data_IF_831640738155
#
_entry.id   IF_831640738155
#
_cell.length_a   1.000
_cell.length_b   1.000
_cell.length_c   1.000
_cell.angle_alpha   90.00
_cell.angle_beta   90.00
_cell.angle_gamma   90.00
#
_symmetry.space_group_name_H-M   'P 1'
#
loop_
_entity.id
_entity.type
_entity.pdbx_description
1 polymer ?
#
# COMPACT_ATOMS: atom_id res chain seq x y z
N UNK A 1 -71.38 -14.60 27.90
CA UNK A 1 -71.83 -13.71 27.05
C UNK A 1 -70.31 -12.57 27.21
N UNK A 2 -70.58 -11.48 27.92
CA UNK A 2 -69.30 -10.33 28.38
C UNK A 2 -67.81 -11.04 27.46
N UNK A 3 -67.92 -12.10 28.39
CA UNK A 3 -66.66 -12.63 27.94
C UNK A 3 -66.26 -13.10 26.69
N UNK A 4 -66.81 -13.68 25.98
CA UNK A 4 -66.87 -14.10 24.69
C UNK A 4 -66.83 -12.94 23.58
N UNK A 5 -67.69 -11.77 23.91
CA UNK A 5 -67.92 -10.54 23.43
C UNK A 5 -66.49 -9.70 23.42
N UNK A 6 -65.74 -9.96 24.59
CA UNK A 6 -64.48 -9.48 25.31
C UNK A 6 -63.34 -9.94 23.81
N UNK A 7 -63.11 -11.42 23.92
CA UNK A 7 -62.67 -11.95 23.56
C UNK A 7 -62.37 -12.02 22.10
N UNK A 8 -64.06 -11.97 21.48
CA UNK A 8 -63.97 -11.37 20.15
C UNK A 8 -63.51 -10.17 19.26
N UNK A 9 -63.87 -8.94 20.36
CA UNK A 9 -63.49 -7.73 20.08
C UNK A 9 -61.31 -7.81 20.90
N UNK A 10 -60.81 -8.54 21.10
CA UNK A 10 -59.40 -8.25 21.43
C UNK A 10 -59.41 -9.21 19.84
N UNK A 11 -59.64 -10.28 19.79
CA UNK A 11 -59.06 -11.04 18.43
C UNK A 11 -59.43 -9.86 17.22
N UNK A 12 -60.51 -9.37 17.11
CA UNK A 12 -60.54 -8.36 16.16
C UNK A 12 -59.62 -6.82 15.96
N UNK A 13 -59.23 -6.55 17.14
CA UNK A 13 -58.37 -5.37 17.51
C UNK A 13 -56.92 -6.01 16.90
N UNK A 14 -56.57 -7.18 17.18
CA UNK A 14 -55.20 -7.44 16.94
C UNK A 14 -55.07 -7.76 15.16
N UNK A 15 -56.28 -8.43 14.45
CA UNK A 15 -56.18 -9.04 13.37
C UNK A 15 -56.17 -7.33 12.46
N UNK A 16 -56.89 -6.36 12.87
CA UNK A 16 -56.64 -5.21 12.30
C UNK A 16 -55.31 -4.77 12.33
N UNK A 17 -54.48 -4.93 13.87
CA UNK A 17 -53.51 -4.18 13.99
C UNK A 17 -52.25 -4.92 13.39
N UNK A 18 -52.38 -6.08 13.14
CA UNK A 18 -51.81 -6.80 12.21
C UNK A 18 -51.73 -6.97 10.73
N UNK A 19 -52.47 -6.60 9.97
CA UNK A 19 -52.94 -5.99 8.50
C UNK A 19 -52.36 -4.47 8.28
N UNK A 20 -52.48 -3.65 9.81
CA UNK A 20 -51.84 -2.25 9.37
C UNK A 20 -50.44 -2.31 9.47
N UNK A 21 -49.53 -3.18 10.02
CA UNK A 21 -48.07 -3.34 10.24
C UNK A 21 -47.75 -4.09 8.92
N UNK A 22 -48.62 -4.99 8.18
CA UNK A 22 -47.94 -5.59 7.04
C UNK A 22 -48.30 -4.73 5.73
N UNK A 23 -48.99 -3.95 6.06
CA UNK A 23 -49.54 -2.96 4.64
C UNK A 23 -47.99 -1.36 4.92
N UNK A 24 -47.71 -1.27 6.35
CA UNK A 24 -46.56 -0.71 6.67
C UNK A 24 -45.48 -1.54 5.91
N UNK A 25 -44.75 -2.70 6.09
CA UNK A 25 -44.00 -3.16 5.92
C UNK A 25 -43.85 -3.35 4.40
N UNK A 26 -44.66 -3.56 3.35
CA UNK A 26 -45.53 -3.96 2.05
C UNK A 26 -44.78 -2.71 1.28
N UNK A 27 -45.18 -1.05 2.32
CA UNK A 27 -44.69 -0.10 1.38
C UNK A 27 -42.88 0.58 1.44
N UNK A 28 -42.29 -0.21 3.23
CA UNK A 28 -40.86 -0.59 2.92
C UNK A 28 -40.32 -1.40 2.36
N UNK A 29 -41.18 -2.32 1.76
CA UNK A 29 -40.14 -3.17 0.63
C UNK A 29 -40.81 -2.85 -0.33
N UNK A 30 -41.90 -1.71 -0.40
CA UNK A 30 -41.35 -1.32 -2.31
C UNK A 30 -40.78 -0.07 -2.37
N UNK A 31 -39.64 0.28 -1.02
CA UNK A 31 -39.01 1.65 -1.15
C UNK A 31 -40.14 3.11 -0.69
N UNK A 32 -40.93 2.99 -0.54
CA UNK A 32 -42.07 3.79 -0.18
C UNK A 32 -42.37 4.11 1.06
N UNK A 33 -40.82 4.79 1.28
CA UNK A 33 -40.78 5.46 2.51
C UNK A 33 -41.75 6.66 3.41
N UNK A 34 -42.20 7.06 2.15
CA UNK A 34 -43.04 8.43 2.65
C UNK A 34 -44.36 7.74 2.44
N UNK A 35 -45.38 6.99 2.04
CA UNK A 35 -46.23 6.61 2.31
C UNK A 35 -46.59 5.68 3.79
N UNK A 36 -44.94 4.69 4.01
CA UNK A 36 -44.76 3.97 5.42
C UNK A 36 -45.28 5.25 6.60
N UNK A 37 -44.44 6.03 6.53
CA UNK A 37 -44.33 7.30 7.53
C UNK A 37 -45.71 7.66 7.63
N UNK A 38 -46.52 8.25 6.61
CA UNK A 38 -47.83 8.12 6.16
C UNK A 38 -49.03 7.46 6.91
N UNK A 39 -48.87 6.13 7.01
CA UNK A 39 -49.17 5.02 7.04
C UNK A 39 -48.76 4.78 8.74
N UNK A 40 -47.70 5.04 9.31
CA UNK A 40 -47.58 5.08 10.59
C UNK A 40 -48.17 6.75 11.53
N UNK A 41 -47.71 7.34 11.00
CA UNK A 41 -48.56 8.63 11.26
C UNK A 41 -49.92 8.73 12.38
N UNK A 42 -50.70 7.42 11.03
CA UNK A 42 -52.23 7.32 12.11
C UNK A 42 -52.26 6.59 12.55
N UNK A 43 -51.43 6.13 13.43
CA UNK A 43 -51.57 4.89 14.46
C UNK A 43 -51.01 5.17 15.74
N UNK A 44 -51.27 4.38 16.83
CA UNK A 44 -50.66 4.53 18.14
C UNK A 44 -49.00 4.26 18.02
N UNK A 45 -48.00 4.87 18.35
CA UNK A 45 -46.83 4.11 18.68
C UNK A 45 -46.61 3.17 19.45
N UNK A 46 -45.78 2.21 18.60
CA UNK A 46 -45.79 0.76 19.48
C UNK A 46 -44.16 0.65 18.95
N UNK A 47 -43.46 -0.15 19.72
CA UNK A 47 -42.06 -0.35 19.34
C UNK A 47 -41.90 -1.13 17.57
N UNK A 48 -42.86 -2.06 17.42
CA UNK A 48 -42.41 -2.49 15.90
C UNK A 48 -42.85 -1.64 15.02
N UNK A 49 -43.92 -0.44 15.08
CA UNK A 49 -44.31 0.95 14.47
C UNK A 49 -42.72 1.85 14.43
N UNK A 50 -42.34 1.86 15.84
CA UNK A 50 -40.95 2.84 16.24
C UNK A 50 -40.08 2.55 14.96
N UNK A 51 -39.64 1.03 15.13
CA UNK A 51 -38.92 0.27 14.28
C UNK A 51 -38.84 0.28 13.01
N UNK A 52 -40.47 0.39 12.58
CA UNK A 52 -40.30 0.73 10.97
C UNK A 52 -40.70 2.20 10.57
N UNK A 53 -40.87 3.08 11.53
CA UNK A 53 -40.78 4.49 11.71
C UNK A 53 -38.64 4.95 10.98
N UNK A 54 -38.04 4.58 11.72
CA UNK A 54 -36.74 4.46 11.98
C UNK A 54 -36.15 4.32 10.67
N UNK A 55 -36.89 2.50 10.37
CA UNK A 55 -36.15 2.23 8.94
C UNK A 55 -36.71 3.06 7.69
N UNK A 56 -38.02 3.96 7.95
CA UNK A 56 -38.58 4.61 6.56
C UNK A 56 -37.63 5.97 6.61
N UNK A 57 -37.81 6.51 8.15
CA UNK A 57 -36.64 7.58 8.07
C UNK A 57 -35.56 7.80 7.64
N UNK A 58 -34.68 6.42 7.75
CA UNK A 58 -33.23 6.09 7.18
C UNK A 58 -33.77 5.44 5.78
N UNK A 59 -33.96 5.42 5.56
CA UNK A 59 -34.67 5.49 3.88
C UNK A 59 -34.71 6.30 3.17
N UNK A 60 -35.33 7.27 3.57
CA UNK A 60 -34.97 9.02 3.10
C UNK A 60 -33.69 9.61 3.78
N UNK A 61 -32.74 9.42 4.19
CA UNK A 61 -31.68 9.61 4.75
C UNK A 61 -32.04 10.68 5.92
N UNK A 62 -33.15 10.47 6.42
CA UNK A 62 -33.65 11.72 7.84
C UNK A 62 -32.39 10.71 9.14
N UNK A 63 -31.60 10.73 8.87
CA UNK A 63 -30.61 9.51 9.82
C UNK A 63 -30.90 10.76 11.82
N UNK A 64 -30.77 12.22 11.54
CA UNK A 64 -31.20 12.31 12.78
C UNK A 64 -32.82 12.32 13.29
N UNK A 65 -33.55 12.22 12.32
CA UNK A 65 -34.59 11.70 12.88
C UNK A 65 -35.17 10.09 13.89
N UNK A 66 -34.41 9.47 12.40
CA UNK A 66 -34.19 8.37 12.51
C UNK A 66 -33.59 7.75 14.13
N UNK A 67 -32.31 8.26 14.21
CA UNK A 67 -31.73 8.56 15.52
C UNK A 67 -32.95 8.82 16.89
N UNK A 68 -33.30 9.98 16.73
CA UNK A 68 -34.69 9.67 17.45
C UNK A 68 -35.28 9.24 17.85
N UNK A 69 -35.79 8.23 17.13
CA UNK A 69 -36.91 7.00 17.04
C UNK A 69 -36.34 6.19 17.73
N UNK A 70 -35.14 5.85 17.31
CA UNK A 70 -34.56 4.54 18.08
C UNK A 70 -34.03 4.54 19.41
N UNK A 71 -33.89 6.16 19.43
CA UNK A 71 -33.19 6.56 21.07
C UNK A 71 -34.58 6.64 22.11
N UNK A 72 -36.04 6.67 21.16
CA UNK A 72 -37.41 7.03 21.78
C UNK A 72 -37.59 5.24 22.32
N UNK A 73 -37.38 4.12 21.09
CA UNK A 73 -37.43 3.13 21.64
C UNK A 73 -36.27 2.28 23.01
N UNK A 74 -35.04 2.81 22.67
CA UNK A 74 -34.21 2.43 23.76
C UNK A 74 -34.47 2.90 25.20
N UNK A 75 -35.30 3.75 25.75
CA UNK A 75 -35.66 4.29 26.62
C UNK A 75 -37.01 4.03 27.07
N UNK A 76 -38.13 2.88 26.24
CA UNK A 76 -38.74 2.48 26.45
C UNK A 76 -38.82 1.46 26.47
N UNK A 77 -37.30 -0.01 26.09
CA UNK A 77 -37.23 -0.82 25.80
C UNK A 77 -35.32 -0.93 26.10
N UNK A 78 -34.84 -0.85 27.06
CA UNK A 78 -33.55 -1.33 26.96
C UNK A 78 -32.94 -2.51 26.71
N UNK A 79 -33.80 -3.63 26.45
CA UNK A 79 -33.12 -4.56 25.87
C UNK A 79 -33.16 -4.82 24.56
N UNK A 80 -33.81 -3.76 24.22
CA UNK A 80 -34.03 -3.81 22.38
C UNK A 80 -32.94 -3.84 21.74
N UNK A 81 -32.29 -4.71 21.84
CA UNK A 81 -30.59 -4.95 20.57
C UNK A 81 -30.96 -4.40 19.24
N UNK A 82 -31.61 -4.78 18.82
CA UNK A 82 -32.10 -4.09 17.60
C UNK A 82 -32.26 -2.12 17.44
N UNK A 83 -32.85 -1.50 17.94
CA UNK A 83 -33.11 -0.11 18.46
C UNK A 83 -31.56 0.16 18.30
N UNK A 84 -30.60 -0.30 19.36
CA UNK A 84 -28.97 -0.03 19.65
C UNK A 84 -28.40 -0.40 18.10
N UNK A 85 -28.59 -0.96 17.64
CA UNK A 85 -27.84 -1.27 16.45
C UNK A 85 -28.15 -0.83 15.54
N UNK A 86 -29.75 0.02 15.51
CA UNK A 86 -29.78 0.91 14.14
C UNK A 86 -29.50 2.07 14.58
N UNK A 87 -29.64 2.55 15.77
CA UNK A 87 -29.15 3.62 16.67
C UNK A 87 -27.62 4.10 15.93
N UNK A 88 -26.96 3.04 16.19
CA UNK A 88 -25.83 3.22 15.63
C UNK A 88 -25.58 3.18 14.22
N UNK A 89 -26.02 2.35 13.22
CA UNK A 89 -25.91 2.92 12.31
C UNK A 89 -25.90 4.43 11.35
N UNK A 90 -27.49 4.94 12.22
CA UNK A 90 -27.73 6.28 12.61
C UNK A 90 -26.84 7.38 13.07
N UNK A 91 -25.79 6.97 13.67
CA UNK A 91 -24.61 7.63 14.69
C UNK A 91 -23.54 7.76 13.31
N UNK A 92 -23.22 6.18 12.55
CA UNK A 92 -22.28 6.76 11.49
C UNK A 92 -22.06 7.27 10.46
N UNK A 93 -23.49 7.64 10.10
CA UNK A 93 -24.10 7.63 8.98
C UNK A 93 -24.02 9.65 9.32
N UNK A 94 -24.14 9.71 10.41
CA UNK A 94 -23.89 11.25 10.84
C UNK A 94 -22.92 11.79 11.45
N UNK A 95 -21.93 10.95 11.28
CA UNK A 95 -20.24 10.89 11.40
C UNK A 95 -20.03 11.64 13.28
N UNK A 96 -21.00 10.60 13.83
CA UNK A 96 -21.13 10.59 15.08
C UNK A 96 -20.47 9.29 15.67
N UNK A 97 -19.48 8.95 15.41
CA UNK A 97 -18.50 7.83 15.71
C UNK A 97 -18.04 7.16 16.78
N UNK A 98 -17.99 8.16 17.56
CA UNK A 98 -17.80 7.53 19.37
C UNK A 98 -19.43 7.28 20.44
N UNK A 99 -20.58 7.74 19.37
CA UNK A 99 -21.63 7.47 19.94
C UNK A 99 -21.91 6.24 19.28
N UNK A 100 -21.51 5.81 18.16
CA UNK A 100 -22.23 4.70 17.30
C UNK A 100 -21.38 3.31 18.26
N UNK A 101 -20.24 3.59 18.70
CA UNK A 101 -18.93 2.80 19.12
C UNK A 101 -19.95 2.33 20.53
N UNK A 102 -20.20 3.00 21.38
CA UNK A 102 -21.29 3.09 22.65
C UNK A 102 -22.71 2.08 21.77
N UNK A 103 -23.41 2.74 21.02
CA UNK A 103 -24.29 2.11 20.85
C UNK A 103 -24.41 0.62 20.71
N UNK A 104 -22.80 -0.04 19.87
CA UNK A 104 -22.59 -1.36 19.60
C UNK A 104 -22.25 -2.03 20.39
N UNK A 105 -21.58 -1.30 21.72
CA UNK A 105 -21.04 -1.67 22.96
C UNK A 105 -22.36 -2.40 23.49
N UNK A 106 -23.46 -1.53 23.60
CA UNK A 106 -24.78 -1.94 24.60
C UNK A 106 -25.28 -3.34 23.40
N UNK A 107 -25.08 -2.95 22.11
CA UNK A 107 -25.97 -4.10 21.71
C UNK A 107 -25.21 -5.75 21.78
N UNK A 108 -23.87 -5.83 21.86
CA UNK A 108 -22.81 -6.54 21.97
C UNK A 108 -23.03 -7.28 23.53
N UNK A 109 -23.40 -5.93 24.51
CA UNK A 109 -23.79 -6.82 25.74
C UNK A 109 -25.03 -7.29 26.01
N UNK A 110 -25.51 -6.78 25.34
CA UNK A 110 -27.54 -7.85 25.14
C UNK A 110 -27.43 -8.70 24.29
N UNK A 111 -26.73 -9.21 23.72
CA UNK A 111 -26.04 -10.21 22.39
C UNK A 111 -24.92 -10.11 22.13
N UNK A 112 -24.22 -10.97 22.87
CA UNK A 112 -22.34 -11.06 22.31
C UNK A 112 -22.06 -11.89 21.09
N UNK A 113 -23.28 -12.73 21.26
CA UNK A 113 -23.05 -13.84 19.60
C UNK A 113 -23.62 -13.51 18.56
N UNK A 114 -23.58 -12.18 18.56
CA UNK A 114 -23.93 -11.39 17.26
C UNK A 114 -22.66 -10.58 16.51
N UNK A 115 -22.63 -11.86 15.50
CA UNK A 115 -21.31 -11.66 14.70
C UNK A 115 -21.16 -10.17 13.74
N UNK A 116 -22.42 -10.08 13.21
CA UNK A 116 -22.77 -9.10 12.37
C UNK A 116 -22.35 -7.66 13.24
N UNK A 117 -23.04 -7.43 14.38
CA UNK A 117 -22.58 -6.25 14.96
C UNK A 117 -21.19 -6.07 15.68
N UNK A 118 -20.30 -7.22 15.85
CA UNK A 118 -19.31 -7.53 16.65
C UNK A 118 -18.32 -7.04 15.13
N UNK A 119 -18.68 -7.37 14.20
CA UNK A 119 -17.89 -7.18 12.55
C UNK A 119 -17.94 -5.59 12.53
N UNK A 120 -19.43 -5.06 12.71
CA UNK A 120 -19.64 -3.75 12.43
C UNK A 120 -18.83 -2.60 13.16
N UNK A 121 -18.56 -2.87 14.79
CA UNK A 121 -17.78 -2.96 15.78
C UNK A 121 -16.51 -2.44 15.42
N UNK A 122 -16.09 -3.67 15.43
CA UNK A 122 -14.56 -3.83 14.82
C UNK A 122 -14.48 -3.15 13.87
N UNK A 123 -14.79 -2.73 12.45
CA UNK A 123 -14.75 -2.48 11.58
C UNK A 123 -14.22 -0.67 12.16
N UNK A 124 -15.50 0.00 12.83
CA UNK A 124 -15.48 1.16 13.09
C UNK A 124 -14.48 1.54 13.84
N UNK A 125 -13.81 0.58 14.91
CA UNK A 125 -12.92 0.93 15.46
C UNK A 125 -11.42 0.78 14.94
N UNK A 126 -11.38 -0.02 13.45
CA UNK A 126 -10.17 0.19 13.03
C UNK A 126 -10.33 1.64 11.86
N UNK A 127 -11.15 2.06 11.58
CA UNK A 127 -11.43 3.16 10.67
C UNK A 127 -11.10 4.03 11.54
N UNK A 128 -11.29 4.10 12.89
CA UNK A 128 -10.82 5.34 14.03
C UNK A 128 -9.35 4.95 14.41
N UNK A 129 -8.46 4.01 14.07
CA UNK A 129 -6.77 3.47 14.36
C UNK A 129 -7.16 2.64 15.69
N UNK A 130 -8.35 2.42 16.58
CA UNK A 130 -8.33 2.16 17.67
C UNK A 130 -7.98 0.46 17.64
N UNK A 131 -6.43 0.53 17.18
CA UNK A 131 -6.64 -0.86 16.88
C UNK A 131 -6.23 -1.82 17.99
N UNK A 132 -5.71 -1.49 19.06
CA UNK A 132 -5.72 -2.17 20.58
C UNK A 132 -7.30 -2.79 20.60
N UNK A 133 -8.46 -1.93 20.59
CA UNK A 133 -9.59 -2.27 20.65
C UNK A 133 -9.88 -3.27 20.11
N UNK A 134 -9.92 -3.39 18.66
CA UNK A 134 -9.96 -3.83 17.34
C UNK A 134 -9.51 -4.81 17.49
N UNK A 135 -7.89 -5.32 17.83
CA UNK A 135 -7.53 -6.76 18.29
C UNK A 135 -7.98 -7.44 19.51
N UNK A 136 -8.86 -6.95 20.65
CA UNK A 136 -9.24 -7.22 21.52
C UNK A 136 -10.24 -8.06 20.98
N UNK A 137 -11.41 -7.14 20.48
CA UNK A 137 -12.56 -7.96 19.58
C UNK A 137 -12.62 -8.55 18.94
N UNK A 138 -11.43 -8.64 17.94
CA UNK A 138 -11.35 -10.09 16.99
C UNK A 138 -10.63 -10.89 17.09
N UNK A 139 -10.13 -10.67 18.56
CA UNK A 139 -9.11 -12.40 18.96
C UNK A 139 -9.95 -13.01 19.93
N UNK A 140 -11.26 -11.84 20.74
CA UNK A 140 -12.44 -12.72 20.70
C UNK A 140 -13.42 -13.59 19.75
N UNK A 141 -13.35 -13.14 18.84
CA UNK A 141 -13.83 -13.37 17.77
C UNK A 141 -13.47 -14.65 16.74
N UNK A 142 -12.00 -14.60 16.50
CA UNK A 142 -11.37 -15.71 15.72
C UNK A 142 -11.30 -16.96 17.16
N UNK A 143 -10.86 -16.99 18.19
CA UNK A 143 -11.23 -17.94 19.60
C UNK A 143 -12.42 -19.06 19.26
N UNK A 144 -13.90 -18.13 18.84
CA UNK A 144 -14.85 -18.61 18.28
C UNK A 144 -15.17 -19.24 17.32
N UNK A 145 -14.76 -18.72 16.30
CA UNK A 145 -15.16 -18.37 14.76
C UNK A 145 -13.83 -18.15 13.87
N UNK A 146 -13.06 -19.21 13.59
CA UNK A 146 -11.66 -19.28 12.68
C UNK A 146 -11.98 -19.28 10.92
N UNK A 147 -13.35 -18.19 10.87
CA UNK A 147 -13.58 -17.86 9.84
C UNK A 147 -12.43 -16.88 8.95
N UNK A 148 -12.86 -16.77 7.40
CA UNK A 148 -11.92 -15.64 6.49
C UNK A 148 -11.44 -14.32 7.09
N UNK A 149 -13.31 -13.71 7.63
CA UNK A 149 -13.63 -12.53 8.09
C UNK A 149 -12.88 -11.87 9.44
N UNK A 150 -13.15 -13.12 10.13
CA UNK A 150 -12.75 -13.01 11.54
C UNK A 150 -11.13 -13.14 11.96
N UNK A 151 -10.57 -13.92 10.95
CA UNK A 151 -8.87 -13.46 10.74
C UNK A 151 -8.50 -12.47 9.59
N UNK A 152 -9.34 -12.03 9.18
CA UNK A 152 -8.73 -10.54 8.20
C UNK A 152 -9.25 -9.66 9.01
N UNK A 153 -10.09 -9.32 10.14
CA UNK A 153 -10.15 -8.22 10.95
C UNK A 153 -8.81 -8.11 12.12
N UNK A 154 -8.38 -9.29 12.23
CA UNK A 154 -7.45 -9.52 13.26
C UNK A 154 -6.28 -9.51 12.88
N UNK A 155 -6.00 -9.42 11.63
CA UNK A 155 -4.28 -9.07 10.76
C UNK A 155 -4.64 -7.78 10.56
N UNK A 156 -5.90 -7.33 10.21
CA UNK A 156 -5.75 -5.65 10.02
C UNK A 156 -6.06 -4.84 11.19
N UNK A 157 -6.25 -5.44 12.59
CA UNK A 157 -5.97 -4.70 13.93
C UNK A 157 -4.06 -4.61 13.80
N UNK A 158 -3.06 -6.00 13.51
CA UNK A 158 -2.54 -6.22 14.12
C UNK A 158 -1.46 -5.15 12.89
N UNK A 159 -1.75 -5.22 11.33
CA UNK A 159 -1.31 -4.00 10.34
C UNK A 159 -1.05 -2.79 11.14
N UNK A 160 -2.48 -2.45 11.71
CA UNK A 160 -2.35 -0.99 12.25
C UNK A 160 -1.91 -0.95 13.25
N UNK A 161 -0.81 -1.96 14.21
CA UNK A 161 -0.17 -1.58 15.20
C UNK A 161 0.96 -1.42 14.58
N UNK A 162 1.08 -2.17 13.55
CA UNK A 162 2.60 -1.80 12.52
C UNK A 162 3.32 -3.82 13.00
N UNK A 163 2.20 -3.87 14.01
CA UNK A 163 2.88 -5.95 14.57
C UNK A 163 2.64 -6.66 12.54
N UNK A 164 3.76 -6.13 11.94
CA UNK A 164 3.51 -7.25 10.86
C UNK A 164 3.90 -8.54 10.96
N UNK A 165 4.54 -9.12 11.94
CA UNK A 165 4.50 -10.76 12.05
C UNK A 165 3.26 -10.96 12.54
N UNK A 166 2.88 -10.76 13.50
CA UNK A 166 1.28 -11.36 13.42
C UNK A 166 0.15 -11.55 12.66
N UNK A 167 0.37 -10.60 11.95
CA UNK A 167 0.00 -9.77 10.49
C UNK A 167 -0.09 -11.16 9.46
N UNK A 168 1.30 -11.31 9.01
CA UNK A 168 1.36 -12.43 8.61
C UNK A 168 1.07 -13.55 8.48
N UNK A 169 0.99 -14.16 9.92
CA UNK A 169 0.97 -15.54 10.77
C UNK A 169 -0.97 -15.63 10.21
N UNK A 170 -1.98 -14.26 10.41
CA UNK A 170 -2.91 -14.19 10.28
C UNK A 170 -3.60 -14.76 8.70
N UNK A 171 -2.92 -13.84 7.84
CA UNK A 171 -2.85 -14.01 6.28
C UNK A 171 -2.58 -15.67 6.34
N UNK A 172 -1.55 -15.76 6.36
CA UNK A 172 -1.09 -17.37 6.06
C UNK A 172 -2.11 -18.55 6.56
N UNK A 173 -2.47 -18.33 7.55
CA UNK A 173 -3.59 -19.37 8.58
C UNK A 173 -5.17 -19.37 7.12
N UNK A 174 -5.37 -18.20 6.80
CA UNK A 174 -6.00 -17.56 5.83
C UNK A 174 -6.00 -18.78 4.33
N UNK A 175 -4.69 -18.31 4.18
CA UNK A 175 -4.66 -18.61 3.06
C UNK A 175 -4.50 -20.53 3.18
N UNK A 176 -3.87 -21.23 4.21
CA UNK A 176 -3.97 -22.30 3.97
C UNK A 176 -5.47 -23.11 4.68
N UNK A 177 -6.71 -22.34 5.27
CA UNK A 177 -7.54 -22.68 4.71
C UNK A 177 -8.94 -21.97 3.96
N UNK A 178 -8.60 -21.19 3.37
CA UNK A 178 -9.25 -20.45 1.95
C UNK A 178 -8.43 -20.39 1.58
N UNK A 179 -7.68 -20.72 0.64
CA UNK A 179 -6.66 -21.11 -0.65
C UNK A 179 -6.90 -20.12 -2.03
N UNK A 180 -8.97 -20.11 -1.91
CA UNK A 180 -9.49 -19.37 -2.92
C UNK A 180 -9.68 -17.56 -2.74
N UNK A 181 -8.85 -17.27 -1.41
CA UNK A 181 -8.89 -15.58 -0.62
C UNK A 181 -8.11 -15.26 -1.58
N UNK A 182 -8.42 -14.38 -2.58
CA UNK A 182 -7.32 -13.50 -3.30
C UNK A 182 -6.78 -12.56 -2.22
N UNK A 183 -7.17 -11.65 -0.91
CA UNK A 183 -7.04 -10.99 -0.37
C UNK A 183 -6.05 -11.07 0.41
N UNK A 184 -6.33 -12.18 1.37
CA UNK A 184 -5.12 -13.14 2.15
C UNK A 184 -3.46 -13.55 1.21
N UNK A 185 -3.97 -13.58 0.03
CA UNK A 185 -2.87 -13.93 -0.86
C UNK A 185 -1.97 -13.09 -1.37
N UNK A 186 -2.55 -11.81 -1.78
CA UNK A 186 -1.90 -10.70 -1.74
C UNK A 186 -1.66 -9.88 -0.90
N UNK A 187 -2.22 -9.72 0.63
CA UNK A 187 -1.83 -9.01 1.53
C UNK A 187 -0.45 -9.75 2.05
N UNK A 188 -0.46 -11.63 2.36
CA UNK A 188 0.46 -12.57 2.49
C UNK A 188 2.19 -12.17 1.98
N UNK A 189 1.86 -11.95 0.91
CA UNK A 189 3.10 -11.53 -0.34
C UNK A 189 3.37 -10.12 -0.52
N UNK A 190 2.78 -8.83 -0.17
CA UNK A 190 2.90 -7.65 0.44
C UNK A 190 3.84 -7.70 1.50
N UNK A 191 3.24 -8.38 2.59
CA UNK A 191 3.77 -8.25 3.98
C UNK A 191 5.56 -9.01 3.77
N UNK A 192 5.38 -10.19 3.36
CA UNK A 192 6.52 -10.94 2.76
C UNK A 192 7.70 -9.83 1.89
N UNK A 193 7.16 -9.05 1.18
CA UNK A 193 8.20 -8.19 0.10
C UNK A 193 8.26 -7.34 1.12
N UNK A 194 7.66 -6.43 2.13
CA UNK A 194 8.24 -6.03 2.89
C UNK A 194 9.12 -5.99 3.92
N UNK A 195 9.14 -7.17 4.39
CA UNK A 195 10.07 -7.82 5.27
C UNK A 195 11.65 -8.58 4.38
N UNK A 196 11.76 -8.02 2.82
CA UNK A 196 12.13 -8.75 1.88
C UNK A 196 12.36 -10.57 2.24
N UNK A 197 11.34 -10.69 1.97
CA UNK A 197 11.15 -12.16 2.34
C UNK A 197 10.56 -12.58 0.90
N UNK A 198 11.26 -12.11 -0.41
CA UNK A 198 10.74 -12.64 -1.67
C UNK A 198 10.53 -13.70 -1.95
N UNK A 199 11.24 -15.07 -1.59
CA UNK A 199 10.98 -16.01 -1.73
C UNK A 199 9.25 -16.52 -1.18
N UNK A 200 9.35 -16.34 -0.33
CA UNK A 200 7.80 -16.63 0.31
C UNK A 200 6.90 -15.68 -0.17
N UNK A 201 6.78 -14.82 -0.67
CA UNK A 201 5.60 -13.74 -1.13
C UNK A 201 5.86 -14.55 -2.54
N UNK A 202 6.79 -15.00 -3.37
CA UNK A 202 6.38 -15.46 -4.85
C UNK A 202 5.85 -16.87 -4.39
N UNK A 203 5.74 -17.72 -3.45
CA UNK A 203 5.22 -18.92 -3.25
C UNK A 203 3.89 -18.66 -2.57
N UNK A 204 3.33 -17.66 -1.56
CA UNK A 204 2.13 -17.23 -1.66
C UNK A 204 1.23 -16.84 -3.15
N UNK A 205 1.65 -16.21 -3.85
CA UNK A 205 1.18 -15.78 -4.94
C UNK A 205 0.78 -16.71 -5.67
N UNK A 206 1.95 -17.89 -6.12
CA UNK A 206 2.30 -18.39 -7.18
C UNK A 206 1.10 -19.69 -6.23
N UNK A 207 0.96 -20.42 -5.05
CA UNK A 207 0.34 -21.03 -4.56
C UNK A 207 -1.67 -20.34 -4.93
N UNK A 208 -1.34 -19.33 -4.90
CA UNK A 208 -3.33 -19.01 -5.58
C UNK A 208 -3.24 -18.83 -6.67
N UNK A 209 -2.50 -18.83 -7.70
CA UNK A 209 -2.20 -18.70 -8.90
C UNK A 209 -2.50 -20.07 -9.78
N UNK A 210 -2.35 -21.13 -8.89
CA UNK A 210 -2.94 -22.52 -9.13
C UNK A 210 -4.07 -22.57 -9.46
N UNK A 211 -4.88 -21.48 -8.71
CA UNK A 211 -6.85 -21.21 -8.86
C UNK A 211 -7.37 -20.44 -9.34
N UNK A 212 -7.06 -18.84 -9.43
CA UNK A 212 -7.03 -18.22 -10.36
C UNK A 212 -5.90 -17.42 -10.69
N UNK A 213 -5.25 -17.63 -11.97
CA UNK A 213 -4.53 -16.73 -12.84
C UNK A 213 -4.78 -15.71 -13.39
N UNK A 214 -5.76 -14.80 -13.05
CA UNK A 214 -6.37 -13.83 -13.83
C UNK A 214 -6.30 -12.44 -12.81
N UNK A 215 -6.08 -12.85 -11.39
CA UNK A 215 -6.35 -11.84 -10.29
C UNK A 215 -5.27 -10.41 -10.58
N UNK A 216 -5.76 -9.47 -10.65
CA UNK A 216 -4.41 -8.36 -10.86
C UNK A 216 -3.38 -8.12 -9.05
N UNK A 217 -4.59 -8.11 -8.47
CA UNK A 217 -3.88 -7.88 -7.33
C UNK A 217 -3.14 -8.57 -6.80
N UNK A 218 -2.71 -10.32 -7.07
CA UNK A 218 -2.34 -11.12 -6.60
C UNK A 218 -0.95 -10.87 -7.57
N UNK A 219 -1.31 -10.84 -9.08
CA UNK A 219 -0.27 -11.11 -9.73
C UNK A 219 0.68 -9.72 -9.72
N UNK A 220 -0.16 -8.37 -9.25
CA UNK A 220 1.08 -7.52 -9.22
C UNK A 220 2.31 -8.12 -7.95
N UNK A 221 1.62 -8.47 -6.88
CA UNK A 221 2.70 -8.74 -5.48
C UNK A 221 3.25 -9.88 -6.35
N UNK A 222 3.06 -11.02 -7.19
CA UNK A 222 3.77 -11.95 -7.93
C UNK A 222 5.12 -11.06 -8.58
N UNK A 223 4.72 -10.68 -9.50
CA UNK A 223 5.78 -9.69 -10.44
C UNK A 223 6.34 -8.93 -9.71
N UNK A 224 5.81 -8.35 -8.65
CA UNK A 224 6.77 -7.36 -7.98
C UNK A 224 8.08 -8.30 -7.00
N UNK A 225 7.66 -9.18 -6.12
CA UNK A 225 8.28 -10.78 -5.69
C UNK A 225 9.45 -10.94 -6.64
N UNK A 226 8.97 -11.33 -7.70
CA UNK A 226 9.91 -11.88 -9.05
C UNK A 226 11.10 -10.31 -9.45
N UNK A 227 10.91 -9.17 -9.69
CA UNK A 227 11.51 -8.16 -10.25
C UNK A 227 12.01 -7.82 -8.84
N UNK A 228 11.50 -7.99 -7.34
CA UNK A 228 13.00 -7.73 -5.96
C UNK A 228 13.70 -8.67 -6.22
N UNK A 229 13.06 -10.20 -5.98
CA UNK A 229 13.95 -11.38 -6.16
C UNK A 229 14.89 -11.36 -7.49
N UNK A 230 15.16 -10.18 -8.11
CA UNK A 230 16.09 -10.08 -9.30
C UNK A 230 15.68 -11.39 -10.53
N UNK A 231 14.60 -11.59 -10.22
CA UNK A 231 14.07 -12.69 -11.74
C UNK A 231 13.71 -11.94 -12.66
N UNK A 232 14.45 -10.97 -13.24
CA UNK A 232 13.78 -10.09 -14.15
C UNK A 232 13.30 -10.58 -15.32
N UNK A 233 13.40 -11.81 -16.08
CA UNK A 233 12.47 -12.77 -16.66
C UNK A 233 11.73 -13.22 -16.73
N UNK A 234 11.56 -13.56 -15.41
CA UNK A 234 9.85 -13.83 -15.02
C UNK A 234 8.70 -13.21 -14.45
N UNK A 235 9.60 -11.67 -13.57
CA UNK A 235 8.96 -10.24 -13.23
C UNK A 235 8.17 -9.57 -14.74
N UNK A 236 9.29 -9.62 -15.90
CA UNK A 236 8.70 -9.02 -17.24
C UNK A 236 7.74 -10.00 -17.56
N UNK A 237 7.70 -11.24 -17.77
CA UNK A 237 6.69 -12.05 -18.48
C UNK A 237 5.42 -11.86 -17.38
N UNK A 238 5.19 -11.85 -16.26
CA UNK A 238 4.11 -11.70 -15.18
C UNK A 238 3.89 -9.64 -15.54
N UNK A 239 4.57 -8.96 -15.33
CA UNK A 239 4.46 -7.95 -15.83
C UNK A 239 3.64 -7.34 -16.94
N UNK A 240 4.00 -8.26 -18.29
CA UNK A 240 3.64 -7.65 -19.32
C UNK A 240 2.18 -8.40 -19.51
N UNK A 241 1.90 -9.44 -18.76
CA UNK A 241 0.88 -10.09 -18.86
C UNK A 241 -0.29 -9.18 -17.90
N UNK A 242 -0.02 -8.08 -17.01
CA UNK A 242 -0.69 -7.16 -16.31
C UNK A 242 -0.94 -6.23 -17.41
N UNK A 243 -0.25 -5.86 -17.83
CA UNK A 243 -0.41 -4.86 -19.58
C UNK A 243 -1.58 -5.23 -20.48
N UNK A 244 -1.36 -6.50 -20.95
CA UNK A 244 -2.34 -7.17 -21.63
C UNK A 244 -3.73 -6.99 -21.52
N UNK A 245 -3.75 -7.42 -19.63
CA UNK A 245 -4.56 -7.27 -19.32
C UNK A 245 -5.50 -5.72 -18.72
N UNK A 246 -4.97 -4.51 -19.74
CA UNK A 246 -5.16 -3.13 -19.40
C UNK A 246 -4.55 -2.48 -18.00
N UNK A 247 -3.64 -3.48 -17.13
CA UNK A 247 -3.01 -2.44 -16.06
C UNK A 247 -2.27 -1.81 -16.60
N UNK A 248 -2.09 -0.41 -17.00
CA UNK A 248 -1.51 0.77 -16.92
C UNK A 248 -1.04 1.62 -15.74
N UNK A 249 -1.17 1.26 -14.39
CA UNK A 249 -0.96 1.45 -13.42
C UNK A 249 0.85 2.12 -13.18
N UNK A 250 0.91 3.29 -12.48
CA UNK A 250 2.32 3.33 -12.16
C UNK A 250 3.01 2.42 -11.76
N UNK A 251 2.51 1.76 -10.69
CA UNK A 251 3.10 0.48 -10.03
C UNK A 251 3.57 -0.32 -11.56
N UNK A 252 2.66 -1.35 -12.27
CA UNK A 252 3.03 -1.67 -13.19
C UNK A 252 4.14 -1.47 -14.51
N UNK A 253 3.90 -0.07 -14.97
CA UNK A 253 4.87 0.66 -15.69
C UNK A 253 6.37 0.49 -15.43
N UNK A 254 6.20 1.03 -14.21
CA UNK A 254 7.44 1.20 -13.60
C UNK A 254 8.14 -0.04 -12.77
N UNK A 255 7.68 -0.97 -12.42
CA UNK A 255 8.62 -2.25 -12.28
C UNK A 255 8.85 -2.77 -13.72
N UNK A 256 8.26 -3.14 -14.61
CA UNK A 256 8.37 -3.31 -15.80
C UNK A 256 9.61 -2.61 -16.10
N UNK A 257 9.26 -1.66 -16.07
CA UNK A 257 10.30 -0.69 -17.15
C UNK A 257 12.10 -0.80 -15.92
N UNK A 258 11.61 -0.98 -15.15
CA UNK A 258 12.97 -1.21 -14.17
C UNK A 258 13.62 -2.70 -14.47
N UNK A 259 12.69 -3.70 -14.61
CA UNK A 259 13.40 -5.38 -14.78
C UNK A 259 13.88 -5.18 -16.49
N UNK A 260 13.11 -4.81 -17.67
CA UNK A 260 13.83 -4.24 -18.71
C UNK A 260 14.96 -3.55 -18.72
N UNK A 261 14.98 -2.05 -17.65
CA UNK A 261 16.60 -1.81 -17.60
C UNK A 261 17.39 -2.90 -16.61
N UNK A 262 17.08 -3.60 -16.38
CA UNK A 262 17.90 -4.89 -15.38
C UNK A 262 18.61 -5.85 -16.78
N UNK A 263 17.41 -5.91 -17.06
CA UNK A 263 17.98 -7.03 -18.49
C UNK A 263 18.62 -6.25 -19.86
N UNK A 264 18.94 -5.03 -19.53
CA UNK A 264 19.65 -4.32 -20.71
C UNK A 264 18.54 -4.08 -21.94
N UNK A 265 17.55 -4.07 -21.70
CA UNK A 265 16.58 -3.91 -22.83
C UNK A 265 15.91 -2.24 -22.98
N UNK A 266 17.13 -1.77 -23.10
CA UNK A 266 16.98 0.07 -22.36
C UNK A 266 16.06 0.92 -23.50
N UNK A 267 15.26 0.54 -24.28
CA UNK A 267 14.20 0.74 -25.22
C UNK A 267 13.10 0.75 -24.45
N UNK A 268 12.64 -0.77 -24.60
CA UNK A 268 11.61 -0.89 -23.61
C UNK A 268 11.30 -0.54 -22.44
N UNK A 269 12.61 -0.48 -21.73
CA UNK A 269 12.77 0.29 -20.04
C UNK A 269 12.50 1.54 -20.08
N UNK A 270 13.02 2.79 -21.13
CA UNK A 270 12.14 3.50 -21.74
C UNK A 270 10.65 3.93 -21.68
N UNK A 271 10.25 3.18 -23.09
CA UNK A 271 8.91 3.44 -23.13
C UNK A 271 8.14 2.98 -22.03
N UNK A 272 7.77 1.91 -20.79
CA UNK A 272 7.51 1.58 -20.09
C UNK A 272 7.54 2.68 -19.03
N UNK A 273 8.64 3.04 -18.44
CA UNK A 273 9.02 3.74 -17.52
C UNK A 273 8.43 5.75 -17.98
N UNK A 274 8.56 6.13 -19.20
CA UNK A 274 7.62 7.33 -19.84
C UNK A 274 6.24 6.88 -19.53
N UNK A 275 5.70 5.79 -19.67
CA UNK A 275 4.25 5.72 -19.46
C UNK A 275 3.57 5.51 -17.88
N UNK A 276 5.26 5.21 -17.19
CA UNK A 276 4.91 5.25 -15.51
C UNK A 276 4.96 6.83 -15.18
N UNK A 277 5.89 7.56 -16.16
CA UNK A 277 5.90 9.18 -15.83
C UNK A 277 4.83 10.13 -15.63
N UNK A 278 3.64 9.45 -16.88
CA UNK A 278 2.46 9.67 -17.17
C UNK A 278 1.48 10.44 -15.57
N UNK A 279 1.80 9.36 -14.61
CA UNK A 279 0.65 9.31 -13.84
C UNK A 279 1.59 9.98 -12.45
N UNK A 280 2.99 10.04 -12.51
CA UNK A 280 3.84 10.55 -11.37
C UNK A 280 5.13 11.21 -11.99
N UNK A 281 4.86 12.43 -12.69
CA UNK A 281 6.61 13.37 -13.51
C UNK A 281 7.67 14.03 -12.79
N UNK A 282 7.41 13.87 -11.38
CA UNK A 282 8.29 14.32 -10.01
C UNK A 282 8.50 13.28 -9.86
N UNK A 283 8.42 12.12 -9.74
CA UNK A 283 8.86 10.49 -9.33
C UNK A 283 10.84 10.62 -9.50
N UNK A 284 11.21 11.23 -8.36
CA UNK A 284 13.06 11.11 -8.66
C UNK A 284 13.38 9.90 -8.90
N UNK A 285 12.67 8.63 -8.54
CA UNK A 285 13.55 7.34 -8.82
C UNK A 285 12.85 7.27 -10.43
N UNK A 286 12.09 7.19 -10.79
CA UNK A 286 11.56 7.35 -11.46
C UNK A 286 12.30 7.93 -12.83
N UNK A 287 12.53 9.00 -13.12
CA UNK A 287 13.69 10.34 -13.35
C UNK A 287 14.43 9.29 -13.26
N UNK A 288 15.16 9.07 -12.74
CA UNK A 288 16.81 8.89 -12.19
C UNK A 288 16.71 7.46 -13.27
N UNK A 289 16.26 6.31 -13.22
CA UNK A 289 15.96 5.17 -13.96
C UNK A 289 15.56 5.67 -15.87
N UNK A 290 14.78 6.21 -16.42
CA UNK A 290 14.71 6.67 -17.02
C UNK A 290 16.09 7.70 -17.70
N UNK A 291 16.50 8.57 -16.91
CA UNK A 291 17.69 8.90 -17.59
C UNK A 291 18.89 7.99 -17.42
N UNK A 292 18.87 7.31 -16.75
CA UNK A 292 20.05 5.76 -17.45
C UNK A 292 19.42 4.94 -18.26
N UNK A 293 18.51 4.99 -18.56
CA UNK A 293 17.97 4.30 -19.90
C UNK A 293 18.64 5.03 -21.23
N UNK A 294 18.16 5.98 -21.05
CA UNK A 294 18.56 6.42 -22.11
C UNK A 294 19.56 7.22 -22.51
N UNK A 295 20.36 6.98 -21.39
CA UNK A 295 22.13 7.19 -21.58
C UNK A 295 22.40 6.45 -22.40
N UNK A 296 21.77 4.89 -22.47
CA UNK A 296 22.74 3.97 -23.41
C UNK A 296 21.41 3.41 -24.11
N UNK A 297 20.51 4.64 -24.93
CA UNK A 297 20.05 4.90 -26.14
C UNK A 297 20.12 5.95 -26.90
N UNK A 298 19.73 6.21 -27.86
CA UNK A 298 19.79 7.22 -28.90
C UNK A 298 19.05 8.58 -28.42
N UNK A 299 18.35 8.81 -26.46
CA UNK A 299 17.95 9.71 -26.55
C UNK A 299 18.86 10.51 -24.91
N UNK A 300 19.92 10.60 -25.19
CA UNK A 300 21.15 10.63 -24.49
C UNK A 300 20.81 12.12 -23.51
N UNK A 301 20.91 12.67 -24.47
CA UNK A 301 20.36 14.69 -24.17
C UNK A 301 18.84 14.78 -22.92
N UNK A 302 18.25 13.86 -23.24
CA UNK A 302 16.86 13.35 -22.69
C UNK A 302 17.21 12.66 -21.46
N UNK A 303 18.17 12.37 -21.51
CA UNK A 303 18.71 11.29 -20.35
C UNK A 303 19.52 12.56 -19.00
N UNK A 304 20.37 13.25 -19.47
CA UNK A 304 20.51 14.49 -18.67
C UNK A 304 19.29 15.02 -18.53
N UNK A 305 18.77 15.68 -18.95
CA UNK A 305 17.37 16.57 -18.72
C UNK A 305 16.60 15.72 -17.60
N UNK A 306 16.02 14.37 -17.40
CA UNK A 306 15.53 13.71 -16.37
C UNK A 306 16.46 13.53 -15.43
N UNK A 307 17.96 13.51 -15.23
CA UNK A 307 18.55 13.34 -14.71
C UNK A 307 18.33 14.88 -13.27
N UNK A 308 18.89 16.13 -14.39
CA UNK A 308 18.79 17.65 -13.72
C UNK A 308 17.57 18.03 -13.27
N UNK A 309 16.32 17.25 -13.76
CA UNK A 309 15.34 17.61 -13.24
C UNK A 309 14.83 16.56 -11.59
N UNK A 310 15.76 15.69 -11.41
CA UNK A 310 15.93 14.32 -10.56
C UNK A 310 16.53 14.75 -9.57
N UNK A 311 17.63 16.17 -9.64
CA UNK A 311 18.01 16.46 -8.88
C UNK A 311 17.31 17.96 -7.96
N UNK A 312 17.08 18.44 -9.06
CA UNK A 312 16.58 19.59 -8.23
C UNK A 312 14.85 19.44 -7.38
N UNK A 313 14.54 18.14 -7.57
CA UNK A 313 13.37 17.77 -7.34
C UNK A 313 14.26 17.37 -5.45
N UNK A 314 15.37 16.62 -5.81
CA UNK A 314 15.65 15.99 -4.66
C UNK A 314 16.30 17.41 -3.32
N UNK A 315 15.72 16.53 -1.94
CA UNK A 315 15.41 17.20 -0.77
C UNK A 315 16.98 16.48 -0.63
N UNK A 316 18.25 17.24 -0.50
CA UNK A 316 19.66 16.79 -0.17
C UNK A 316 19.74 15.35 1.23
N UNK A 317 19.48 14.73 0.53
CA UNK A 317 20.40 13.82 1.53
C UNK A 317 21.29 13.16 0.71
N UNK A 318 22.63 13.07 1.72
CA UNK A 318 23.83 12.44 1.04
C UNK A 318 23.69 11.69 0.10
N UNK A 319 23.54 11.06 0.45
CA UNK A 319 23.42 9.27 -0.26
C UNK A 319 22.38 8.91 -1.90
N UNK A 320 21.43 9.73 -1.89
CA UNK A 320 20.51 10.37 -2.90
C UNK A 320 21.40 11.01 -3.80
N UNK A 321 21.61 12.29 -3.45
CA UNK A 321 22.81 12.99 -4.20
C UNK A 321 23.83 12.55 -4.53
N UNK A 322 24.64 11.36 -3.82
CA UNK A 322 25.79 10.72 -4.84
C UNK A 322 25.11 10.04 -5.70
N UNK A 323 24.17 8.87 -5.71
CA UNK A 323 23.66 7.96 -6.40
C UNK A 323 23.32 8.93 -7.94
N UNK A 324 22.19 10.71 -7.79
CA UNK A 324 21.95 10.80 -8.96
C UNK A 324 23.60 11.77 -9.72
N UNK A 325 24.84 12.08 -9.10
CA UNK A 325 25.69 12.78 -9.33
C UNK A 325 26.87 11.40 -10.52
N UNK A 326 26.71 10.38 -9.92
CA UNK A 326 26.97 9.19 -10.55
C UNK A 326 25.92 9.26 -11.65
N UNK A 327 24.76 9.17 -12.04
CA UNK A 327 23.92 8.97 -13.11
C UNK A 327 23.99 10.33 -13.89
N UNK A 328 24.21 11.34 -13.19
CA UNK A 328 24.99 12.29 -14.44
C UNK A 328 25.92 12.04 -15.29
N UNK A 329 27.22 12.33 -14.22
CA UNK A 329 28.45 11.91 -14.46
C UNK A 329 28.39 10.73 -15.64
N UNK A 330 27.61 9.46 -15.70
CA UNK A 330 27.65 8.42 -16.70
C UNK A 330 26.73 9.18 -17.99
N UNK A 331 25.62 10.26 -18.19
CA UNK A 331 25.04 10.27 -19.31
C UNK A 331 25.96 11.79 -19.86
N UNK A 332 26.66 12.67 -18.99
CA UNK A 332 27.98 13.59 -19.98
C UNK A 332 28.46 12.72 -20.30
N UNK A 333 28.98 11.74 -20.05
CA UNK A 333 29.88 10.69 -20.59
C UNK A 333 29.70 10.30 -22.15
N UNK A 334 28.74 9.73 -21.87
CA UNK A 334 27.63 9.07 -23.34
C UNK A 334 27.13 10.41 -23.81
N UNK A 335 26.66 11.63 -23.72
CA UNK A 335 26.29 12.46 -24.70
C UNK A 335 28.23 13.40 -24.99
N UNK A 336 29.20 12.82 -24.80
CA UNK A 336 30.04 13.65 -24.93
C UNK A 336 30.52 15.25 -24.32
N UNK A 337 30.26 15.11 -22.88
CA UNK A 337 29.89 16.31 -22.70
C UNK A 337 31.62 16.46 -21.64
N UNK A 338 32.25 16.26 -22.15
CA UNK A 338 33.32 16.37 -20.72
C UNK A 338 33.53 17.24 -20.21
N UNK A 339 33.27 18.25 -19.68
CA UNK A 339 33.47 20.09 -18.76
C UNK A 339 32.25 19.68 -17.99
N UNK A 340 30.75 19.47 -17.92
CA UNK A 340 29.90 19.42 -17.82
C UNK A 340 30.05 17.43 -16.37
N UNK A 341 31.03 16.66 -17.35
CA UNK A 341 30.96 15.31 -16.88
C UNK A 341 32.34 15.93 -15.48
N UNK A 342 33.04 16.74 -15.98
CA UNK A 342 34.08 16.99 -14.36
C UNK A 342 33.08 18.16 -13.89
N UNK A 343 31.98 19.11 -13.89
CA UNK A 343 32.00 19.29 -13.22
C UNK A 343 30.86 18.96 -12.28
N UNK A 344 29.92 17.69 -12.78
CA UNK A 344 29.44 16.69 -11.65
C UNK A 344 30.12 15.83 -10.56
N UNK A 345 31.20 15.11 -11.25
CA UNK A 345 32.23 14.79 -10.34
C UNK A 345 32.90 15.23 -9.26
N UNK A 346 33.20 16.67 -9.45
CA UNK A 346 33.53 17.76 -8.89
C UNK A 346 32.42 18.35 -7.58
N UNK A 347 31.47 18.18 -7.90
CA UNK A 347 30.54 18.93 -6.74
C UNK A 347 29.90 17.65 -6.40
N UNK A 348 29.92 16.25 -6.46
CA UNK A 348 29.83 15.26 -5.59
C UNK A 348 30.62 15.08 -4.97
N UNK A 349 32.08 15.00 -5.27
CA UNK A 349 33.50 15.43 -4.49
C UNK A 349 33.31 15.89 -3.58
N UNK A 350 33.06 17.31 -3.48
CA UNK A 350 33.31 18.71 -2.81
C UNK A 350 31.94 18.73 -1.34
N UNK A 351 30.75 18.20 -1.82
CA UNK A 351 29.68 18.10 -1.01
C UNK A 351 29.21 17.01 -0.51
N UNK A 352 29.22 16.09 -1.29
CA UNK A 352 28.75 14.75 -0.90
C UNK A 352 29.76 13.44 -0.75
N UNK A 353 30.35 13.05 -1.19
CA UNK A 353 31.62 11.98 -1.65
C UNK A 353 32.81 12.14 -0.90
N UNK A 354 33.66 13.27 -0.05
CA UNK A 354 34.53 13.80 0.50
C UNK A 354 35.79 12.62 0.68
N UNK A 355 35.26 11.31 1.01
CA UNK A 355 36.14 10.38 0.79
C UNK A 355 36.66 9.41 0.03
N UNK A 356 35.50 9.86 -1.27
CA UNK A 356 36.31 9.00 -2.38
C UNK A 356 37.15 9.54 -3.14
N UNK A 357 38.31 9.81 -2.64
CA UNK A 357 39.70 10.18 -3.36
C UNK A 357 39.52 9.80 -4.67
N UNK A 358 38.99 8.45 -4.96
CA UNK A 358 38.89 8.22 -6.32
C UNK A 358 38.77 9.22 -7.65
N UNK A 359 37.56 10.30 -7.09
CA UNK A 359 36.67 11.11 -8.08
C UNK A 359 38.24 11.81 -8.89
N UNK A 360 39.18 12.44 -7.57
CA UNK A 360 39.89 13.58 -8.24
C UNK A 360 41.18 12.69 -9.23
N UNK A 361 41.46 11.34 -9.21
CA UNK A 361 41.57 10.82 -10.37
C UNK A 361 41.17 10.62 -11.23
N UNK A 362 39.54 10.20 -11.26
CA UNK A 362 38.34 10.19 -12.56
C UNK A 362 38.82 11.61 -13.27
N UNK A 363 38.49 12.65 -12.71
CA UNK A 363 38.58 14.03 -13.26
C UNK A 363 39.75 14.36 -13.50
N UNK A 364 41.16 13.78 -13.45
CA UNK A 364 42.35 13.74 -14.41
C UNK A 364 42.60 13.43 -15.59
N UNK A 365 42.11 11.73 -15.30
CA UNK A 365 41.61 10.83 -16.84
C UNK A 365 40.99 11.81 -17.65
N UNK A 366 39.59 12.29 -17.51
CA UNK A 366 38.93 13.24 -17.96
C UNK A 366 39.58 14.42 -18.96
N UNK A 367 40.66 15.03 -17.98
CA UNK A 367 41.13 16.42 -18.52
C UNK A 367 42.31 16.22 -19.21
N UNK A 368 42.97 15.04 -19.27
CA UNK A 368 43.68 14.74 -20.27
C UNK A 368 43.57 13.98 -21.00
N UNK A 369 42.46 13.04 -21.22
CA UNK A 369 41.88 12.17 -23.14
C UNK A 369 40.94 13.17 -23.36
N UNK A 370 40.37 13.86 -22.72
CA UNK A 370 38.85 14.07 -23.40
C UNK A 370 39.45 15.84 -24.03
N UNK A 371 40.17 16.60 -23.11
CA UNK A 371 40.00 18.10 -22.73
C UNK A 371 41.55 18.66 -23.84
N UNK A 372 42.51 17.38 -23.50
CA UNK A 372 43.77 17.42 -23.87
C UNK A 372 44.68 18.71 -23.09
N UNK A 373 43.86 18.62 -21.12
CA UNK A 373 44.45 20.38 -20.52
C UNK A 373 45.18 19.29 -19.32
N UNK A 374 46.63 19.38 -19.74
CA UNK A 374 47.64 18.99 -19.01
C UNK A 374 48.23 20.15 -17.33
N UNK A 375 47.69 20.61 -17.65
CA UNK A 375 47.77 21.59 -16.45
C UNK A 375 46.80 21.16 -15.28
N UNK A 376 45.43 21.07 -16.09
CA UNK A 376 44.60 20.61 -14.85
C UNK A 376 44.57 18.83 -14.42
N UNK A 377 45.08 18.32 -15.61
CA UNK A 377 45.60 16.85 -15.07
C UNK A 377 46.74 16.54 -14.11
N UNK A 378 47.45 17.29 -14.00
CA UNK A 378 48.58 17.60 -12.97
C UNK A 378 48.11 18.14 -11.73
N UNK A 379 47.17 19.21 -11.72
CA UNK A 379 46.66 19.48 -10.54
C UNK A 379 45.59 18.96 -9.92
N UNK A 380 45.15 17.62 -10.86
CA UNK A 380 43.91 16.81 -9.91
C UNK A 380 44.78 15.88 -9.66
N UNK A 381 45.62 14.83 -10.28
CA UNK A 381 46.99 14.33 -9.67
C UNK A 381 47.52 14.72 -8.36
N UNK A 382 47.57 15.75 -8.21
CA UNK A 382 48.65 15.93 -6.85
C UNK A 382 47.49 15.90 -6.10
N UNK A 383 46.73 16.43 -6.13
CA UNK A 383 45.66 16.58 -5.24
C UNK A 383 45.05 15.22 -4.59
N UNK A 384 44.96 14.33 -5.44
CA UNK A 384 45.02 12.43 -5.50
C UNK A 384 45.98 11.91 -4.36
N UNK A 385 47.01 12.64 -5.05
CA UNK A 385 48.46 11.84 -4.45
C UNK A 385 48.71 12.70 -2.74
N UNK A 386 47.69 13.52 -2.70
CA UNK A 386 48.32 13.91 -1.33
C UNK A 386 46.84 13.79 -0.11
N UNK A 387 46.12 12.42 -0.67
CA UNK A 387 45.41 12.27 -0.32
C UNK A 387 45.63 10.90 0.24
N UNK A 388 46.69 10.03 0.09
CA UNK A 388 47.69 9.42 0.29
C UNK A 388 47.85 9.14 1.78
N UNK A 389 47.14 7.88 2.58
CA UNK A 389 47.58 7.79 3.92
C UNK A 389 48.94 7.47 3.77
N UNK A 390 49.72 8.29 4.98
CA UNK A 390 50.58 8.47 5.83
C UNK A 390 51.35 7.43 6.29
N UNK A 391 50.93 6.12 6.77
CA UNK A 391 51.38 5.17 7.22
C UNK A 391 50.64 3.61 6.83
N UNK A 392 50.83 3.41 5.60
CA UNK A 392 51.25 2.33 4.87
C UNK A 392 52.66 1.59 4.61
N UNK A 393 53.01 0.86 6.01
CA UNK A 393 53.86 -0.60 5.81
C UNK A 393 53.62 -0.87 4.64
N UNK A 394 54.55 -1.53 4.25
CA UNK A 394 54.64 -2.35 2.71
C UNK A 394 53.31 -3.88 2.87
N UNK A 395 52.69 -3.88 2.49
CA UNK A 395 51.17 -4.72 2.18
C UNK A 395 51.85 -5.30 0.72
N UNK A 396 52.56 -6.46 0.69
CA UNK A 396 52.97 -6.78 -0.10
C UNK A 396 52.01 -7.91 -1.06
N UNK A 397 51.82 -7.49 -2.13
CA UNK A 397 50.89 -8.36 -2.87
C UNK A 397 50.44 -9.48 -2.61
N UNK A 398 49.19 -10.16 -2.21
CA UNK A 398 49.21 -11.52 -1.56
C UNK A 398 48.43 -12.12 -2.54
N UNK A 399 48.64 -13.20 -2.78
CA UNK A 399 47.51 -14.25 -3.68
C UNK A 399 46.10 -14.48 -2.80
N UNK A 400 45.22 -14.65 -3.10
CA UNK A 400 44.15 -15.38 -2.27
C UNK A 400 44.22 -16.75 -2.57
N UNK A 401 43.33 -17.53 -1.88
CA UNK A 401 43.35 -19.15 -2.02
C UNK A 401 43.05 -19.36 -3.40
N UNK A 402 42.43 -18.97 -4.66
CA UNK A 402 42.65 -18.97 -5.86
C UNK A 402 43.61 -19.18 -6.94
N UNK A 403 44.99 -18.35 -6.22
CA UNK A 403 46.26 -18.18 -6.78
C UNK A 403 45.83 -16.74 -7.52
N UNK A 404 45.05 -15.81 -7.47
CA UNK A 404 44.78 -14.25 -7.96
C UNK A 404 45.30 -12.73 -7.30
N UNK A 405 45.77 -12.38 -7.84
CA UNK A 405 47.02 -11.24 -7.26
C UNK A 405 45.35 -10.59 -6.57
N UNK A 406 45.38 -10.55 -5.50
CA UNK A 406 44.36 -9.42 -4.75
C UNK A 406 45.51 -8.03 -4.58
N UNK A 407 45.16 -7.15 -5.37
CA UNK A 407 46.22 -6.05 -4.99
C UNK A 407 45.50 -5.23 -4.25
N UNK A 408 46.27 -5.15 -3.20
CA UNK A 408 45.47 -3.97 -1.34
C UNK A 408 45.28 -2.64 -2.07
N UNK A 409 45.06 -2.17 -1.12
CA UNK A 409 44.42 -0.54 -1.54
C UNK A 409 45.76 0.32 -2.06
N UNK A 410 46.80 0.04 -1.96
CA UNK A 410 48.23 0.37 -2.19
C UNK A 410 48.48 0.94 -3.52
N UNK A 411 47.99 -0.54 -4.27
CA UNK A 411 48.16 -0.70 -5.95
C UNK A 411 47.15 0.69 -6.61
N UNK A 412 46.21 1.41 -6.13
CA UNK A 412 45.07 2.35 -6.56
C UNK A 412 46.56 3.68 -7.03
N UNK A 413 47.50 3.84 -6.52
CA UNK A 413 48.75 5.05 -6.23
C UNK A 413 49.39 4.56 -7.15
N UNK A 414 49.91 3.30 -7.07
CA UNK A 414 50.79 3.12 -8.11
C UNK A 414 50.77 2.81 -9.51
N UNK A 415 49.31 2.74 -9.76
CA UNK A 415 48.90 2.39 -11.33
C UNK A 415 49.34 3.90 -12.20
N UNK A 416 50.16 4.96 -11.57
CA UNK A 416 50.25 6.59 -12.14
C UNK A 416 51.98 6.54 -12.49
N UNK A 417 52.55 5.56 -12.29
CA UNK A 417 54.14 5.20 -13.13
C UNK A 417 53.91 4.33 -13.96
#
# INVERSE_FOLDING_TARGET
>A
MKRIILLAFLCTTTLVMAQRINHVQEAIANYDYEAALTLIAKEKPTIPLLLQKGKAQRGLGMNTEALSTYQEIITNDTANTRAYIEAAECCRSLAKYQQALKYYEQALDLNPENKYVRIQYIGLLLSLQKFQDALGESSLMTEKDSSAIALHLQAQSFEGMGELLPATGCYYNIQEKYPDDYLAAAKLAALNIAGSYFNEAIEATEKYRQIDTTNIAVNRQNALAYCLNKDYPTAIQRYEYLVNQGDSSFHTCYYLGISYYAEEKYYEAHDFLEAARKHDPENVNLLYYLGRACAKTSWKKLGVEYLEKALDLTIPKDSNMVRLYIGMTDCYKMAQMPKEQIESIRERYRKYDKQNHKLLYDMAFIYFYSLKDKKNTERCLEAFLKTRPKEDKEEEAKLNERGELVLGTKNYYCLLY
#
